data_IF_936795704468
#
_entry.id   IF_936795704468
#
_cell.length_a   1.000
_cell.length_b   1.000
_cell.length_c   1.000
_cell.angle_alpha   90.00
_cell.angle_beta   90.00
_cell.angle_gamma   90.00
#
_symmetry.space_group_name_H-M   'P 1'
#
loop_
_entity.id
_entity.type
_entity.pdbx_description
1 polymer ?
#
# COMPACT_ATOMS: atom_id res chain seq x y z
N UNK A 1 -8.55 -1.95 6.20
CA UNK A 1 -8.80 -2.23 4.91
C UNK A 1 -7.68 -3.21 4.33
N UNK A 2 -8.44 -3.90 3.69
CA UNK A 2 -7.82 -5.52 3.49
C UNK A 2 -6.87 -4.83 2.08
N UNK A 3 -5.31 -5.52 2.34
CA UNK A 3 -4.39 -5.13 1.53
C UNK A 3 -4.53 -5.28 -0.23
N UNK A 4 -5.47 -6.40 -0.25
CA UNK A 4 -6.40 -6.41 -1.77
C UNK A 4 -7.22 -5.35 -2.19
N UNK A 5 -7.91 -4.49 -1.10
CA UNK A 5 -8.69 -3.33 -1.32
C UNK A 5 -7.73 -1.95 -1.50
N UNK A 6 -6.79 -1.81 -0.88
CA UNK A 6 -5.48 -0.84 -0.85
C UNK A 6 -5.14 -0.97 -1.93
N UNK A 7 -4.57 -2.63 -2.47
CA UNK A 7 -4.10 -2.40 -3.77
C UNK A 7 -4.66 -2.28 -4.84
N UNK A 8 -5.82 -2.70 -4.82
CA UNK A 8 -7.08 -2.31 -6.44
C UNK A 8 -7.11 -0.62 -6.02
N UNK A 9 -7.60 -0.32 -5.06
CA UNK A 9 -7.94 1.29 -4.93
C UNK A 9 -6.65 2.16 -5.16
N UNK A 10 -5.45 1.95 -4.89
CA UNK A 10 -4.11 2.52 -5.66
C UNK A 10 -4.14 2.37 -6.90
N UNK A 11 -4.20 1.12 -7.47
CA UNK A 11 -4.23 1.11 -8.94
C UNK A 11 -5.20 1.86 -9.96
N UNK A 12 -6.72 1.67 -9.35
CA UNK A 12 -7.48 2.63 -9.99
C UNK A 12 -7.84 3.65 -9.59
N UNK A 13 -6.77 4.99 -8.73
CA UNK A 13 -6.51 6.05 -8.24
C UNK A 13 -5.53 6.46 -9.15
N UNK A 14 -4.41 5.32 -9.38
CA UNK A 14 -3.61 5.76 -10.10
C UNK A 14 -3.98 6.02 -12.15
N UNK A 15 -5.03 4.73 -12.24
CA UNK A 15 -5.36 4.92 -13.72
C UNK A 15 -5.84 6.37 -13.71
N UNK A 16 -6.48 7.06 -12.91
CA UNK A 16 -7.45 8.00 -13.50
C UNK A 16 -6.28 9.27 -13.23
N UNK A 17 -6.13 9.43 -12.50
CA UNK A 17 -4.95 10.27 -12.17
C UNK A 17 -3.99 10.49 -13.48
N UNK A 18 -2.93 9.51 -14.28
CA UNK A 18 -2.88 9.01 -14.87
C UNK A 18 -3.60 9.62 -16.56
N UNK A 19 -5.06 9.52 -16.59
CA UNK A 19 -5.78 9.88 -17.47
C UNK A 19 -6.18 11.47 -17.68
N UNK A 20 -6.52 12.05 -16.32
CA UNK A 20 -6.75 13.30 -16.41
C UNK A 20 -5.40 13.99 -16.24
N UNK A 21 -4.09 13.61 -16.07
CA UNK A 21 -3.31 14.33 -16.46
C UNK A 21 -2.85 14.37 -17.80
N UNK A 22 -2.60 13.31 -18.68
CA UNK A 22 -3.11 13.39 -20.10
C UNK A 22 -3.54 14.35 -20.36
N UNK A 23 -5.10 14.35 -20.14
CA UNK A 23 -6.26 15.42 -20.45
C UNK A 23 -5.28 17.12 -20.51
N UNK A 24 -5.26 16.90 -19.00
CA UNK A 24 -4.51 18.24 -18.79
C UNK A 24 -3.48 18.83 -19.68
N UNK A 25 -2.50 18.18 -19.73
CA UNK A 25 -1.59 18.46 -20.94
C UNK A 25 -1.62 18.75 -22.17
N UNK A 26 -3.28 18.67 -22.76
CA UNK A 26 -3.63 18.72 -23.92
C UNK A 26 -4.24 19.91 -23.71
N UNK A 27 -4.77 20.50 -22.78
CA UNK A 27 -5.45 21.89 -21.97
C UNK A 27 -4.53 22.63 -21.19
N UNK A 28 -3.52 22.99 -21.26
CA UNK A 28 -2.73 23.55 -20.56
C UNK A 28 -3.72 25.19 -19.67
N UNK A 29 -4.28 25.88 -20.59
CA UNK A 29 -5.14 26.70 -19.81
C UNK A 29 -6.37 26.32 -19.37
N UNK A 30 -6.81 25.07 -19.23
CA UNK A 30 -7.95 24.62 -18.30
C UNK A 30 -7.11 24.86 -17.34
N UNK A 31 -7.43 26.26 -16.37
CA UNK A 31 -6.74 25.74 -14.57
C UNK A 31 -8.11 24.84 -13.94
N UNK A 32 -9.58 24.51 -14.44
CA UNK A 32 -9.83 23.77 -13.07
C UNK A 32 -9.32 21.95 -13.77
N UNK A 33 -8.97 21.54 -14.93
CA UNK A 33 -8.32 20.40 -15.32
C UNK A 33 -6.79 20.59 -15.05
N UNK A 34 -6.26 21.50 -14.86
CA UNK A 34 -5.06 21.01 -14.02
C UNK A 34 -5.03 21.33 -12.76
N UNK A 35 -6.15 21.77 -11.70
CA UNK A 35 -6.39 21.53 -10.34
C UNK A 35 -6.98 19.75 -9.97
N UNK A 36 -7.93 19.35 -11.01
CA UNK A 36 -8.55 18.38 -11.12
C UNK A 36 -6.93 17.27 -11.43
N UNK A 37 -6.27 17.22 -11.99
CA UNK A 37 -4.98 16.72 -12.64
C UNK A 37 -4.12 16.31 -11.22
N UNK A 38 -3.80 17.38 -10.74
CA UNK A 38 -3.08 17.35 -9.30
C UNK A 38 -3.45 17.01 -8.16
N UNK A 39 -4.67 17.44 -7.85
CA UNK A 39 -5.58 16.86 -6.76
C UNK A 39 -5.84 14.81 -6.93
N UNK A 40 -6.03 14.14 -8.32
CA UNK A 40 -5.95 12.95 -8.33
C UNK A 40 -4.63 12.20 -8.34
N UNK A 41 -3.92 12.85 -8.76
CA UNK A 41 -1.87 12.74 -8.41
C UNK A 41 -2.10 12.58 -6.97
N UNK A 42 -2.17 13.53 -6.20
CA UNK A 42 -2.00 13.33 -4.86
C UNK A 42 -2.66 12.32 -4.23
N UNK A 43 -3.87 12.40 -4.47
CA UNK A 43 -4.72 11.11 -3.87
C UNK A 43 -4.17 9.85 -4.43
N UNK A 44 -3.32 9.60 -5.55
CA UNK A 44 -3.12 8.19 -5.67
C UNK A 44 -1.99 7.67 -5.10
N UNK A 45 -1.20 9.37 -4.69
CA UNK A 45 0.15 8.87 -3.92
C UNK A 45 -0.08 9.03 -2.83
N UNK A 46 -1.46 9.03 -1.75
CA UNK A 46 -1.68 8.79 -0.53
C UNK A 46 -2.09 7.38 -0.58
N UNK A 47 -3.16 6.71 -1.70
CA UNK A 47 -3.50 5.60 -1.57
C UNK A 47 -2.23 4.60 -1.61
N UNK A 48 -1.25 4.54 -2.31
CA UNK A 48 0.37 3.93 -2.53
C UNK A 48 0.67 4.34 -1.12
N UNK A 49 1.03 4.97 0.04
CA UNK A 49 1.87 5.00 1.35
C UNK A 49 1.19 4.26 1.92
N UNK A 50 -0.87 4.09 1.64
CA UNK A 50 -1.28 3.51 2.84
C UNK A 50 -1.25 2.29 2.36
N UNK A 51 -1.19 1.57 1.30
CA UNK A 51 -0.46 0.44 0.98
C UNK A 51 0.57 0.31 1.17
N UNK A 52 1.35 0.66 0.93
CA UNK A 52 2.80 0.54 1.95
C UNK A 52 3.17 0.26 3.15
N UNK A 53 2.44 1.55 3.54
CA UNK A 53 2.22 0.85 5.63
C UNK A 53 1.55 0.32 6.03
N UNK A 54 0.15 -0.54 5.09
CA UNK A 54 -0.32 -1.53 5.42
C UNK A 54 0.17 -3.03 5.22
N UNK A 55 0.89 -3.32 4.39
CA UNK A 55 2.25 -4.42 4.26
C UNK A 55 3.37 -4.07 4.92
N UNK A 56 3.66 -3.12 5.25
CA UNK A 56 4.72 -2.97 6.42
C UNK A 56 4.58 -3.48 7.70
N UNK A 57 2.85 -3.28 8.12
CA UNK A 57 2.84 -3.82 9.12
C UNK A 57 2.27 -4.91 9.64
N UNK A 58 1.60 -5.80 8.10
CA UNK A 58 1.01 -7.09 8.10
C UNK A 58 2.79 -7.94 7.86
N UNK A 59 3.84 -7.55 7.67
CA UNK A 59 5.20 -8.01 7.85
C UNK A 59 5.76 -7.83 9.11
N UNK A 60 5.75 -6.97 9.91
CA UNK A 60 5.90 -6.64 11.02
C UNK A 60 5.30 -7.32 12.09
N UNK A 61 4.17 -7.92 12.05
CA UNK A 61 2.86 -8.25 12.66
C UNK A 61 3.50 -9.79 12.61
N UNK A 62 4.05 -10.74 11.43
CA UNK A 62 4.54 -11.76 11.32
C UNK A 62 5.90 -12.13 12.28
N UNK A 63 6.53 -11.17 12.34
CA UNK A 63 7.48 -11.32 12.90
C UNK A 63 7.39 -11.35 14.41
N UNK A 64 6.31 -10.79 15.08
CA UNK A 64 5.95 -11.27 16.24
C UNK A 64 5.36 -12.66 16.94
N UNK A 65 4.91 -13.49 16.11
CA UNK A 65 3.94 -14.14 16.43
C UNK A 65 4.60 -15.18 16.33
N UNK A 66 6.18 -15.61 16.10
CA UNK A 66 6.42 -16.43 16.75
C UNK A 66 7.58 -16.97 17.77
N UNK A 67 7.09 -17.11 18.87
CA UNK A 67 8.50 -17.62 20.22
C UNK A 67 8.23 -19.20 19.06
N UNK A 68 9.14 -19.42 19.01
CA UNK A 68 9.95 -20.82 18.46
C UNK A 68 10.21 -21.21 20.26
N UNK A 69 9.03 -22.08 20.62
CA UNK A 69 9.05 -22.67 21.58
C UNK A 69 9.81 -24.00 21.16
N UNK A 70 11.37 -23.86 21.41
CA UNK A 70 12.25 -25.13 21.06
C UNK A 70 12.32 -25.48 22.41
N UNK A 71 11.32 -26.44 22.37
CA UNK A 71 11.33 -27.53 23.16
C UNK A 71 12.39 -28.22 23.26
N UNK A 72 13.10 -28.32 24.22
CA UNK A 72 14.39 -28.79 25.14
C UNK A 72 13.86 -29.97 25.35
N UNK A 73 13.61 -31.59 24.71
CA UNK A 73 12.65 -32.69 25.33
C UNK A 73 14.40 -32.74 25.99
N UNK A 74 14.28 -32.49 27.82
CA UNK A 74 14.94 -33.11 28.48
C UNK A 74 15.19 -34.95 28.10
N UNK A 75 16.61 -34.79 27.43
CA UNK A 75 16.72 -36.37 27.38
C UNK A 75 17.05 -36.43 29.11
N UNK A 76 15.90 -37.32 29.59
CA UNK A 76 16.11 -37.78 30.65
C UNK A 76 17.33 -39.52 30.70
N UNK A 77 18.33 -39.07 31.35
CA UNK A 77 18.76 -40.05 32.39
C UNK A 77 18.44 -41.18 32.05
N UNK A 78 19.08 -42.06 31.57
CA UNK A 78 19.21 -43.25 31.81
C UNK A 78 20.74 -43.68 32.12
N UNK A 79 20.77 -44.41 33.55
CA UNK A 79 22.10 -45.00 33.88
C UNK A 79 22.93 -45.78 33.36
#
# INVERSE_FOLDING_TARGET
MSIEFLRNHARVLSEFAAATTARAALSPEDFWLQIAAKNQQQAAEDAIQALAAARARETGEIDKQEPFKRQLVDTERLD
#
